data_IF_264697434303
#
_entry.id   IF_264697434303
#
_cell.length_a   1.000
_cell.length_b   1.000
_cell.length_c   1.000
_cell.angle_alpha   90.00
_cell.angle_beta   90.00
_cell.angle_gamma   90.00
#
_symmetry.space_group_name_H-M   'P 1'
#
loop_
_entity.id
_entity.type
_entity.pdbx_description
1 polymer ?
#
# COMPACT_ATOMS: atom_id res chain seq x y z
N UNK A 1 4.66 -16.29 29.82
CA UNK A 1 3.52 -15.68 29.22
C UNK A 1 3.81 -14.66 27.98
N UNK A 2 3.53 -15.29 27.26
CA UNK A 2 3.09 -15.36 25.45
C UNK A 2 2.18 -13.88 25.76
N UNK A 3 2.40 -12.80 25.48
CA UNK A 3 1.39 -11.61 25.30
C UNK A 3 1.08 -11.58 23.40
N UNK A 4 0.25 -12.27 23.11
CA UNK A 4 -0.50 -12.81 22.16
C UNK A 4 -0.74 -11.07 21.38
N UNK A 5 0.25 -10.69 20.52
CA UNK A 5 0.53 -9.37 19.82
C UNK A 5 -0.83 -9.56 18.95
N UNK A 6 -1.71 -8.74 19.63
CA UNK A 6 -3.33 -8.32 18.90
C UNK A 6 -2.97 -7.97 17.40
N UNK A 7 -2.56 -8.96 16.69
CA UNK A 7 -2.21 -8.49 14.85
C UNK A 7 -3.89 -7.63 14.68
N UNK A 8 -3.27 -6.43 14.21
CA UNK A 8 -4.77 -5.85 14.04
C UNK A 8 -5.04 -5.51 12.33
N UNK A 9 -6.18 -5.09 12.16
CA UNK A 9 -7.08 -5.02 10.62
C UNK A 9 -5.97 -4.81 9.55
N UNK A 10 -5.92 -5.53 8.52
CA UNK A 10 -5.26 -4.96 7.12
C UNK A 10 -6.48 -4.79 5.97
N UNK A 11 -6.83 -3.57 5.97
CA UNK A 11 -8.06 -3.08 5.02
C UNK A 11 -7.45 -2.57 4.06
N UNK A 12 -7.79 -3.01 2.85
CA UNK A 12 -7.24 -2.68 1.23
C UNK A 12 -8.88 -2.57 0.75
N UNK A 13 -9.22 -1.10 0.56
CA UNK A 13 -10.11 -1.00 -0.50
C UNK A 13 -9.56 -1.04 -2.18
N UNK A 14 -10.71 -1.28 -2.86
CA UNK A 14 -10.75 -1.92 -4.14
C UNK A 14 -11.70 -1.16 -5.17
N UNK A 15 -11.35 -0.26 -6.01
CA UNK A 15 -12.33 -0.16 -6.92
C UNK A 15 -11.82 0.61 -7.95
N UNK A 16 -12.99 0.73 -9.00
CA UNK A 16 -12.44 1.15 -10.28
C UNK A 16 -11.73 2.70 -10.46
N UNK A 17 -11.03 3.28 -11.35
CA UNK A 17 -10.72 4.52 -10.90
C UNK A 17 -11.10 5.78 -11.14
N UNK A 18 -11.31 6.68 -9.84
CA UNK A 18 -11.91 7.97 -9.74
C UNK A 18 -13.09 7.72 -8.98
N UNK A 19 -13.16 6.60 -8.42
CA UNK A 19 -14.07 6.54 -7.39
C UNK A 19 -14.36 6.82 -6.18
N UNK A 20 -13.07 7.66 -5.68
CA UNK A 20 -12.81 8.38 -4.25
C UNK A 20 -12.09 7.29 -3.18
N UNK A 21 -11.59 6.59 -3.89
CA UNK A 21 -10.93 5.10 -3.33
C UNK A 21 -9.89 6.12 -2.17
N UNK A 22 -9.26 7.24 -2.70
CA UNK A 22 -7.98 7.94 -2.00
C UNK A 22 -8.69 8.76 -0.67
N UNK A 23 -9.61 9.21 -1.13
CA UNK A 23 -10.73 10.35 -0.30
C UNK A 23 -11.18 9.08 0.75
N UNK A 24 -11.54 7.66 0.50
CA UNK A 24 -12.07 7.13 2.08
C UNK A 24 -11.13 6.58 2.69
N UNK A 25 -10.03 5.77 2.18
CA UNK A 25 -8.67 5.08 2.43
C UNK A 25 -8.09 6.66 3.87
N UNK A 26 -7.99 7.74 3.05
CA UNK A 26 -7.27 8.72 3.95
C UNK A 26 -8.49 9.43 5.41
N UNK A 27 -9.71 9.62 4.88
CA UNK A 27 -11.03 9.55 5.97
C UNK A 27 -11.06 8.29 6.67
N UNK A 28 -10.43 7.27 6.56
CA UNK A 28 -10.31 5.89 7.18
C UNK A 28 -9.10 6.08 8.35
N UNK A 29 -8.27 6.64 7.15
CA UNK A 29 -6.62 6.78 8.60
C UNK A 29 -7.01 7.92 9.31
N UNK A 30 -7.65 8.88 9.21
CA UNK A 30 -7.63 9.88 9.65
C UNK A 30 -8.58 9.72 11.03
N UNK A 31 -9.77 8.83 11.08
CA UNK A 31 -10.24 8.56 11.91
C UNK A 31 -10.35 7.76 12.84
N UNK A 32 -9.13 6.41 12.49
CA UNK A 32 -8.55 5.64 13.17
C UNK A 32 -7.28 6.19 13.94
N UNK A 33 -6.49 7.13 13.18
CA UNK A 33 -5.94 7.92 14.14
C UNK A 33 -6.24 8.87 15.37
N UNK A 34 -7.29 9.85 15.25
CA UNK A 34 -8.10 9.96 15.85
C UNK A 34 -8.38 9.28 17.21
N UNK A 35 -8.77 7.87 17.09
CA UNK A 35 -8.98 7.11 18.65
C UNK A 35 -7.59 6.74 18.56
N UNK A 36 -6.44 7.48 18.94
CA UNK A 36 -5.05 6.93 19.79
C UNK A 36 -4.62 5.78 19.13
N UNK A 37 -5.15 5.24 18.21
CA UNK A 37 -4.50 3.49 17.64
C UNK A 37 -3.26 3.54 16.54
N UNK A 38 -2.38 3.12 16.56
CA UNK A 38 -1.10 3.23 15.83
C UNK A 38 -2.69 2.60 14.51
N UNK A 39 -1.88 3.66 13.41
CA UNK A 39 -2.39 3.15 11.76
C UNK A 39 -1.18 3.79 10.74
N UNK A 40 -0.99 2.77 9.79
CA UNK A 40 -0.12 2.92 8.91
C UNK A 40 -1.49 3.32 7.32
N UNK A 41 -1.08 4.47 6.60
CA UNK A 41 -1.44 4.53 5.31
C UNK A 41 -0.44 3.83 4.24
N UNK A 42 -0.94 2.76 3.74
CA UNK A 42 0.18 2.57 2.03
C UNK A 42 -0.69 2.93 0.84
N UNK A 43 -0.08 3.48 -0.39
CA UNK A 43 -0.64 3.76 -1.17
C UNK A 43 0.26 2.48 -2.02
N UNK A 44 -0.34 1.81 -3.78
CA UNK A 44 0.18 1.11 -4.82
C UNK A 44 -0.64 1.47 -5.89
N UNK A 45 0.66 2.04 -6.70
CA UNK A 45 2.16 1.47 -6.65
C UNK A 45 2.76 2.50 -5.59
N UNK A 46 3.45 2.17 -4.80
CA UNK A 46 4.44 3.18 -4.42
C UNK A 46 5.58 3.64 -5.51
N UNK A 47 5.83 5.19 -5.17
CA UNK A 47 5.99 5.16 -6.06
C UNK A 47 7.67 6.65 -6.33
N UNK A 48 7.69 6.20 -4.87
CA UNK A 48 9.46 6.53 -4.76
C UNK A 48 10.29 5.43 -4.80
N UNK A 49 9.97 4.08 -4.62
CA UNK A 49 10.80 3.03 -5.47
C UNK A 49 11.04 3.06 -6.48
N UNK A 50 12.66 2.33 -6.48
CA UNK A 50 13.33 2.23 -8.04
C UNK A 50 12.44 1.55 -9.21
N UNK A 51 11.67 0.68 -8.37
CA UNK A 51 10.35 -0.35 -9.15
C UNK A 51 9.46 1.04 -9.50
N UNK A 52 9.32 1.75 -8.58
CA UNK A 52 8.12 2.69 -8.53
C UNK A 52 8.32 3.53 -9.35
N UNK A 53 9.30 3.76 -9.89
CA UNK A 53 9.91 4.99 -10.24
C UNK A 53 9.12 4.72 -11.96
N UNK A 54 9.68 3.43 -12.23
CA UNK A 54 9.96 2.56 -13.60
C UNK A 54 8.15 2.69 -14.05
N UNK A 55 7.04 1.94 -13.24
CA UNK A 55 6.14 2.07 -12.91
C UNK A 55 5.55 3.26 -13.50
N UNK A 56 5.82 4.38 -12.86
CA UNK A 56 5.55 5.91 -12.96
C UNK A 56 5.61 6.22 -14.62
N UNK A 57 6.86 5.85 -15.13
CA UNK A 57 6.89 6.47 -16.26
C UNK A 57 6.51 5.38 -17.22
N UNK A 58 5.83 4.48 -16.99
CA UNK A 58 5.02 3.63 -17.93
C UNK A 58 3.68 3.95 -17.80
N UNK A 59 3.32 4.21 -16.80
CA UNK A 59 1.74 5.09 -16.31
C UNK A 59 1.98 6.52 -17.53
N UNK A 60 2.40 6.89 -16.88
CA UNK A 60 2.66 8.36 -18.12
C UNK A 60 2.96 8.48 -19.06
N UNK A 61 3.18 7.31 -19.73
CA UNK A 61 3.47 6.97 -21.11
C UNK A 61 4.97 7.91 -21.81
N UNK A 62 5.58 7.94 -21.06
CA UNK A 62 6.89 8.45 -20.97
C UNK A 62 8.09 7.23 -21.95
N UNK A 63 7.35 6.08 -21.66
CA UNK A 63 8.23 5.02 -21.93
C UNK A 63 7.26 3.44 -21.80
N UNK A 64 7.47 2.47 -23.04
CA UNK A 64 6.75 1.52 -23.67
C UNK A 64 7.94 0.32 -23.05
N UNK A 65 6.73 -0.22 -21.85
CA UNK A 65 7.40 -1.50 -21.29
C UNK A 65 6.09 -2.65 -22.22
N UNK A 66 6.33 -3.80 -22.19
CA UNK A 66 5.54 -4.82 -22.83
C UNK A 66 4.17 -4.91 -21.24
N UNK A 67 2.90 -5.59 -21.43
CA UNK A 67 2.44 -5.80 -20.85
C UNK A 67 2.54 -6.92 -19.50
N UNK A 68 3.49 -7.71 -20.22
CA UNK A 68 3.51 -8.92 -18.61
C UNK A 68 4.62 -8.55 -18.13
N UNK A 69 6.14 -7.40 -18.80
CA UNK A 69 6.81 -6.72 -17.77
C UNK A 69 6.58 -5.76 -16.63
N UNK A 70 5.30 -5.44 -17.47
CA UNK A 70 4.68 -4.08 -16.65
C UNK A 70 4.07 -4.47 -15.12
N UNK A 71 3.13 -6.02 -15.70
CA UNK A 71 2.69 -6.90 -14.59
C UNK A 71 3.60 -6.96 -13.67
N UNK A 72 4.43 -7.38 -13.82
CA UNK A 72 5.83 -8.05 -13.01
C UNK A 72 6.21 -7.00 -12.28
N UNK A 73 6.74 -5.57 -13.18
CA UNK A 73 6.82 -4.78 -11.58
C UNK A 73 6.12 -4.26 -10.52
N UNK A 74 4.53 -4.32 -11.32
CA UNK A 74 3.35 -3.93 -10.13
C UNK A 74 3.71 -4.77 -9.03
N UNK A 75 4.38 -6.10 -9.47
CA UNK A 75 3.72 -7.03 -8.59
C UNK A 75 5.39 -7.02 -7.49
N UNK A 76 6.54 -6.88 -8.00
CA UNK A 76 7.69 -6.72 -7.93
C UNK A 76 7.27 -5.56 -6.32
N UNK A 77 6.69 -4.43 -6.90
CA UNK A 77 6.56 -3.34 -5.79
C UNK A 77 5.71 -3.72 -4.58
N UNK A 78 4.69 -4.22 -4.65
CA UNK A 78 4.43 -4.93 -3.64
C UNK A 78 4.81 -6.24 -3.07
N UNK A 79 5.87 -6.64 -3.26
CA UNK A 79 6.93 -7.41 -2.50
C UNK A 79 8.07 -6.58 -1.60
N UNK A 80 8.28 -5.46 -2.80
CA UNK A 80 9.06 -4.27 -1.99
C UNK A 80 8.82 -4.30 -0.35
N UNK A 81 7.44 -4.17 -0.30
CA UNK A 81 7.52 -3.62 1.21
C UNK A 81 6.31 -4.50 1.83
N UNK A 82 6.82 -6.04 1.41
CA UNK A 82 5.83 -7.17 2.30
C UNK A 82 6.35 -7.45 3.61
N UNK A 83 7.92 -7.19 4.04
CA UNK A 83 8.53 -7.39 5.34
C UNK A 83 8.03 -6.12 6.13
N UNK A 84 7.67 -4.98 5.99
CA UNK A 84 7.07 -3.65 6.54
C UNK A 84 5.65 -3.93 6.88
N UNK A 85 5.29 -4.44 5.95
CA UNK A 85 3.69 -4.80 6.26
C UNK A 85 3.26 -5.46 7.43
N UNK A 86 4.34 -7.11 7.31
CA UNK A 86 4.52 -7.94 8.16
C UNK A 86 4.82 -7.66 9.49
N UNK A 87 5.81 -6.21 9.87
CA UNK A 87 6.30 -5.97 10.46
C UNK A 87 5.31 -5.30 11.64
N UNK A 88 4.23 -3.79 10.88
CA UNK A 88 3.54 -3.42 11.17
C UNK A 88 2.51 -4.37 11.89
N UNK A 89 1.91 -5.23 11.00
CA UNK A 89 0.92 -5.89 11.44
C UNK A 89 1.24 -6.81 12.89
N UNK A 90 2.41 -7.00 12.76
CA UNK A 90 2.99 -7.88 13.91
C UNK A 90 3.00 -6.79 15.13
N UNK A 91 3.63 -5.52 14.96
CA UNK A 91 3.64 -4.32 15.78
C UNK A 91 2.13 -4.11 16.43
N UNK A 92 0.91 -4.87 15.84
CA UNK A 92 -0.35 -4.42 16.05
C UNK A 92 -0.62 -2.97 15.71
N UNK A 93 -0.13 -2.19 14.53
CA UNK A 93 -0.01 -1.14 13.62
C UNK A 93 -1.58 -1.53 12.63
N UNK A 94 -2.52 -0.54 12.65
CA UNK A 94 -3.84 -0.90 11.74
C UNK A 94 -3.24 -0.23 10.25
#
# INVERSE_FOLDING_TARGET
MGTSSARRAFIVPEECDRTGKSTQSRLLHELVQKRCVAVKQMVFPERKSNVGQTIIVYLTNKKRISNEAIHLLLTANRWEFQNEMKELLLSGTW
#
